data_IF_830003232175
#
_entry.id   IF_830003232175
#
_cell.length_a   1.000
_cell.length_b   1.000
_cell.length_c   1.000
_cell.angle_alpha   90.00
_cell.angle_beta   90.00
_cell.angle_gamma   90.00
#
_symmetry.space_group_name_H-M   'P 1'
#
loop_
_entity.id
_entity.type
_entity.pdbx_description
1 polymer ?
#
# COMPACT_ATOMS: atom_id res chain seq x y z
N UNK A 1 -14.50 8.46 5.84
CA UNK A 1 -14.51 8.21 6.90
C UNK A 1 -13.31 7.05 7.21
N UNK A 2 -12.83 7.37 8.19
CA UNK A 2 -11.07 6.51 8.21
C UNK A 2 -11.70 4.83 8.68
N UNK A 3 -12.68 4.37 9.56
CA UNK A 3 -13.03 3.06 10.07
C UNK A 3 -13.74 2.43 8.35
N UNK A 4 -14.40 3.27 7.16
CA UNK A 4 -14.87 2.70 6.36
C UNK A 4 -13.30 2.32 5.58
N UNK A 5 -12.35 3.02 5.20
CA UNK A 5 -10.99 2.42 5.06
C UNK A 5 -10.53 1.62 5.58
N UNK A 6 -10.14 1.10 7.02
CA UNK A 6 -9.50 -0.04 7.93
C UNK A 6 -10.68 -1.16 7.65
N UNK A 7 -11.64 -0.77 7.03
CA UNK A 7 -12.54 -2.18 6.84
C UNK A 7 -12.53 -2.52 5.33
N UNK A 8 -11.77 -1.79 4.68
CA UNK A 8 -11.59 -2.50 3.10
C UNK A 8 -10.77 -3.60 3.42
N UNK A 9 -11.25 -4.50 2.20
CA UNK A 9 -10.35 -5.91 1.44
C UNK A 9 -9.21 -5.50 1.22
N UNK A 10 -7.90 -6.05 2.20
CA UNK A 10 -6.30 -6.00 1.67
C UNK A 10 -5.79 -4.69 2.89
N UNK A 11 -6.68 -4.13 3.83
CA UNK A 11 -6.51 -2.96 4.26
C UNK A 11 -5.28 -3.34 5.02
N UNK A 12 -5.50 -4.26 6.28
CA UNK A 12 -5.17 -5.13 7.23
C UNK A 12 -3.75 -5.83 7.04
N UNK A 13 -4.02 -6.28 5.73
CA UNK A 13 -2.90 -7.28 5.40
C UNK A 13 -1.73 -5.93 4.67
N UNK A 14 -2.12 -5.03 3.89
CA UNK A 14 -1.28 -3.98 3.96
C UNK A 14 0.01 -4.11 4.71
N UNK A 15 -0.73 -3.23 6.08
CA UNK A 15 -0.30 -2.49 7.14
C UNK A 15 0.27 -3.69 7.93
N UNK A 16 -0.11 -5.07 7.91
CA UNK A 16 1.08 -6.10 8.73
C UNK A 16 1.78 -6.46 7.80
N UNK A 17 2.07 -6.09 6.45
CA UNK A 17 3.45 -6.43 5.71
C UNK A 17 4.41 -5.27 5.90
N UNK A 18 3.67 -4.36 6.66
CA UNK A 18 4.70 -2.78 6.51
C UNK A 18 5.03 -2.84 7.85
N UNK A 19 4.43 -3.06 8.79
CA UNK A 19 4.99 -3.20 10.65
C UNK A 19 6.06 -3.86 10.78
N UNK A 20 7.02 -5.21 9.92
CA UNK A 20 8.06 -5.47 10.04
C UNK A 20 8.70 -5.54 9.52
N UNK A 21 8.83 -4.17 7.96
CA UNK A 21 9.96 -3.96 7.77
C UNK A 21 10.13 -2.26 7.14
N UNK A 22 10.79 -1.58 6.91
CA UNK A 22 10.90 -0.41 6.85
C UNK A 22 9.85 0.21 5.69
N UNK A 23 10.45 -0.39 4.53
CA UNK A 23 9.41 -0.36 3.27
C UNK A 23 9.45 -1.20 2.66
N UNK A 24 8.71 -0.96 1.86
CA UNK A 24 8.13 -2.07 0.70
C UNK A 24 7.56 -1.70 -1.08
N UNK A 25 7.96 -2.31 -1.88
CA UNK A 25 7.86 -2.04 -3.26
C UNK A 25 6.17 -1.96 -3.25
N UNK A 26 5.70 -1.53 -4.49
CA UNK A 26 4.39 -2.01 -5.27
C UNK A 26 3.96 -2.71 -5.69
N UNK A 27 5.40 -3.30 -6.45
CA UNK A 27 4.76 -4.75 -6.96
C UNK A 27 5.28 -5.77 -5.79
N UNK A 28 5.47 -5.37 -4.94
CA UNK A 28 6.23 -6.41 -4.06
C UNK A 28 4.65 -7.06 -2.92
N UNK A 29 4.29 -5.61 -2.88
CA UNK A 29 2.55 -5.97 -1.78
C UNK A 29 1.64 -6.24 -2.92
N UNK A 30 1.67 -5.97 -4.88
CA UNK A 30 0.90 -6.73 -5.54
C UNK A 30 0.61 -8.29 -5.58
N UNK A 31 2.41 -8.38 -5.85
CA UNK A 31 2.70 -10.33 -5.73
C UNK A 31 2.25 -10.64 -4.53
N UNK A 32 2.19 -10.33 -3.43
CA UNK A 32 2.04 -11.26 -2.00
C UNK A 32 0.35 -11.03 -2.08
N UNK A 33 -0.59 -9.78 -2.06
CA UNK A 33 -1.56 -9.85 -2.27
C UNK A 33 -2.42 -11.25 -3.32
N UNK A 34 -1.83 -11.39 -4.42
CA UNK A 34 -2.35 -11.91 -5.46
C UNK A 34 -3.26 -11.29 -5.99
N UNK A 35 -3.29 -9.80 -6.64
CA UNK A 35 -4.31 -9.05 -7.06
C UNK A 35 -3.76 -7.90 -8.19
N UNK A 36 -4.83 -7.44 -8.30
CA UNK A 36 -4.34 -6.15 -9.49
C UNK A 36 -3.98 -5.23 -9.18
N UNK A 37 -3.00 -4.10 -10.46
CA UNK A 37 -2.46 -3.11 -9.91
C UNK A 37 -3.40 -2.26 -9.59
N UNK A 38 -4.67 -1.82 -10.36
CA UNK A 38 -5.63 -0.94 -9.75
C UNK A 38 -6.27 -0.71 -8.75
N UNK A 39 -6.14 -2.22 -8.22
CA UNK A 39 -6.91 -2.45 -6.21
C UNK A 39 -5.93 -2.18 -5.33
N UNK A 40 -4.58 -2.46 -5.48
CA UNK A 40 -3.65 -1.98 -4.87
C UNK A 40 -2.98 -0.34 -4.69
N UNK A 41 -3.22 0.17 -5.74
CA UNK A 41 -3.29 1.64 -6.39
C UNK A 41 -3.91 2.79 -5.34
N UNK A 42 -5.94 2.05 -5.44
CA UNK A 42 -6.54 2.40 -5.05
C UNK A 42 -6.39 2.20 -3.28
N UNK A 43 -6.47 1.27 -2.58
CA UNK A 43 -6.20 1.14 -1.37
C UNK A 43 -4.93 1.58 -0.61
N UNK A 44 -3.73 1.97 -1.40
CA UNK A 44 -2.71 2.46 -0.82
C UNK A 44 -2.53 4.13 -0.90
N UNK A 45 -3.87 4.10 -2.44
CA UNK A 45 -3.88 5.96 -1.87
C UNK A 45 -4.83 6.15 -0.93
N UNK A 46 -5.83 5.23 -0.89
CA UNK A 46 -6.51 6.01 0.28
C UNK A 46 -6.01 5.83 1.60
N UNK A 47 -4.90 5.01 1.44
CA UNK A 47 -4.08 5.02 3.10
C UNK A 47 -3.11 6.39 2.87
N UNK A 48 -2.41 6.54 2.13
CA UNK A 48 -1.43 7.67 1.78
C UNK A 48 -2.48 9.08 2.15
N UNK A 49 -3.93 9.28 1.68
CA UNK A 49 -5.09 10.32 2.14
C UNK A 49 -5.28 10.53 3.22
N UNK A 50 -5.03 9.31 4.18
CA UNK A 50 -5.59 9.55 5.27
C UNK A 50 -4.60 9.64 6.53
N UNK A 51 -3.33 9.60 6.06
CA UNK A 51 -1.82 9.72 6.67
C UNK A 51 -1.38 8.05 7.29
N UNK A 52 -2.07 7.36 6.56
CA UNK A 52 -2.20 5.83 7.74
C UNK A 52 -0.33 5.49 7.18
N UNK A 53 -0.10 5.57 5.34
CA UNK A 53 1.15 5.19 4.96
C UNK A 53 1.69 6.63 4.54
N UNK A 54 3.11 6.63 3.86
CA UNK A 54 3.94 7.47 3.27
C UNK A 54 4.27 6.87 2.18
N UNK A 55 4.43 7.09 0.57
CA UNK A 55 4.64 6.41 -0.95
C UNK A 55 5.69 7.42 -1.13
N UNK A 56 6.54 7.15 -1.66
CA UNK A 56 7.99 8.01 -2.06
C UNK A 56 7.78 6.84 -3.66
N UNK A 57 8.59 7.87 -4.90
CA UNK A 57 9.18 7.17 -5.56
C UNK A 57 10.53 7.24 -5.40
N UNK A 58 11.08 6.11 -5.60
CA UNK A 58 13.22 5.95 -5.93
C UNK A 58 13.21 6.25 -7.17
N UNK A 59 14.46 7.81 -7.19
CA UNK A 59 14.85 8.40 -8.37
C UNK A 59 16.15 7.37 -8.70
N UNK A 60 15.97 6.11 -9.11
CA UNK A 60 16.85 5.05 -9.49
C UNK A 60 16.39 4.31 -10.62
N UNK A 61 15.25 4.74 -10.76
CA UNK A 61 14.54 4.49 -12.01
C UNK A 61 14.50 5.43 -13.45
N UNK A 62 15.14 6.56 -13.30
CA UNK A 62 14.86 7.59 -14.20
C UNK A 62 16.48 7.41 -14.79
N UNK A 63 17.12 6.32 -15.46
CA UNK A 63 17.83 6.40 -16.54
C UNK A 63 17.32 5.67 -18.15
#
# INVERSE_FOLDING_TARGET
MIFKVLAKKFVREILEMLENVDEMYFSEIMNKLNTHQGTVERVIGELVDYNLLSKREDEEGKN
#
